data_IF_150702878615
#
_entry.id   IF_150702878615
#
_cell.length_a   1.000
_cell.length_b   1.000
_cell.length_c   1.000
_cell.angle_alpha   90.00
_cell.angle_beta   90.00
_cell.angle_gamma   90.00
#
_symmetry.space_group_name_H-M   'P 1'
#
loop_
_entity.id
_entity.type
_entity.pdbx_description
1 polymer ?
#
# COMPACT_ATOMS: atom_id res chain seq x y z
N UNK A 1 19.20 -26.15 25.45
CA UNK A 1 20.58 -25.49 25.25
C UNK A 1 20.42 -24.15 24.42
N UNK A 2 20.40 -23.19 24.85
CA UNK A 2 20.40 -22.04 23.67
C UNK A 2 21.69 -21.56 23.53
N UNK A 3 22.39 -21.93 22.30
CA UNK A 3 23.46 -21.89 22.20
C UNK A 3 23.43 -20.72 21.38
N UNK A 4 24.02 -19.62 21.62
CA UNK A 4 24.30 -18.39 21.31
C UNK A 4 25.38 -18.24 20.72
N UNK A 5 25.32 -18.42 18.96
CA UNK A 5 26.50 -18.51 17.94
C UNK A 5 26.39 -16.93 17.51
N UNK A 6 27.05 -16.16 18.01
CA UNK A 6 27.53 -15.13 16.49
C UNK A 6 27.88 -15.74 14.96
N UNK A 7 26.72 -16.27 14.60
CA UNK A 7 27.17 -16.48 13.15
C UNK A 7 27.34 -14.84 12.19
N UNK A 8 28.16 -14.67 11.94
CA UNK A 8 28.47 -13.93 10.66
C UNK A 8 27.78 -14.74 9.57
N UNK A 9 26.41 -14.65 9.30
CA UNK A 9 26.18 -14.70 7.99
C UNK A 9 26.35 -14.00 7.00
N UNK A 10 27.32 -13.74 6.46
CA UNK A 10 27.27 -13.26 4.70
C UNK A 10 26.34 -13.86 4.21
N UNK A 11 25.77 -12.77 3.32
CA UNK A 11 25.00 -12.81 1.88
C UNK A 11 25.29 -14.35 1.51
N UNK A 12 24.28 -15.38 2.09
CA UNK A 12 24.17 -16.90 1.65
C UNK A 12 23.29 -16.99 0.62
N UNK A 13 23.23 -16.54 -0.36
CA UNK A 13 21.57 -16.44 -1.52
C UNK A 13 20.53 -15.91 -0.59
N UNK A 14 20.59 -14.68 -1.08
CA UNK A 14 19.55 -13.36 -1.10
C UNK A 14 19.29 -13.76 -2.65
N UNK A 15 18.46 -14.63 -2.95
CA UNK A 15 17.85 -14.44 -4.41
C UNK A 15 17.05 -13.12 -4.47
N UNK A 16 18.04 -11.73 -4.19
CA UNK A 16 16.89 -10.88 -4.94
C UNK A 16 16.98 -10.59 -6.28
N UNK A 17 16.20 -10.70 -7.15
CA UNK A 17 16.16 -10.40 -8.66
C UNK A 17 17.14 -9.32 -9.22
N UNK A 18 17.43 -8.58 -8.15
CA UNK A 18 18.23 -6.68 -8.32
C UNK A 18 19.51 -7.10 -7.92
N UNK A 19 20.64 -6.80 -9.23
CA UNK A 19 22.18 -6.80 -8.93
C UNK A 19 23.08 -7.95 -8.87
N UNK A 20 23.47 -8.33 -10.17
CA UNK A 20 24.56 -9.45 -10.60
C UNK A 20 25.89 -8.69 -10.15
N UNK A 21 26.66 -8.70 -8.85
CA UNK A 21 28.08 -8.15 -9.45
C UNK A 21 28.53 -9.37 -8.70
N UNK A 22 29.78 -9.52 -10.36
CA UNK A 22 30.72 -10.55 -10.38
C UNK A 22 31.77 -9.71 -9.62
N UNK A 23 32.61 -10.11 -8.64
CA UNK A 23 33.76 -10.47 -8.20
C UNK A 23 34.51 -11.38 -7.75
N UNK A 24 35.79 -11.30 -9.03
CA UNK A 24 37.09 -12.38 -8.92
C UNK A 24 37.80 -12.04 -7.75
N UNK A 25 38.19 -13.24 -7.10
CA UNK A 25 39.15 -13.40 -5.84
C UNK A 25 41.30 -13.92 -6.49
N UNK A 26 41.66 -13.13 -6.44
CA UNK A 26 43.12 -13.30 -6.58
C UNK A 26 43.30 -14.01 -5.30
N UNK A 27 44.10 -15.01 -4.94
CA UNK A 27 44.76 -15.40 -3.67
C UNK A 27 46.23 -15.30 -3.96
N UNK A 28 46.39 -14.34 -2.72
CA UNK A 28 48.44 -14.58 -2.34
C UNK A 28 48.16 -14.95 -0.84
N UNK A 29 48.40 -16.00 -0.44
CA UNK A 29 49.20 -16.81 0.78
C UNK A 29 50.31 -16.08 0.97
N UNK A 30 50.36 -15.32 2.15
CA UNK A 30 51.69 -15.06 2.72
C UNK A 30 51.85 -15.80 4.71
N UNK A 31 52.63 -16.44 4.75
CA UNK A 31 52.67 -17.45 5.97
C UNK A 31 53.71 -16.02 6.61
N UNK A 32 53.38 -16.16 8.52
CA UNK A 32 53.66 -15.40 9.04
C UNK A 32 54.98 -16.27 9.74
N UNK A 33 56.08 -15.34 10.38
CA UNK A 33 57.23 -15.59 11.34
C UNK A 33 57.75 -14.00 12.39
N UNK A 34 57.51 -14.17 13.42
CA UNK A 34 57.26 -13.54 14.20
C UNK A 34 58.64 -12.08 14.60
N UNK A 35 58.24 -10.89 14.63
CA UNK A 35 59.44 -10.13 15.45
C UNK A 35 59.71 -8.71 14.83
N UNK A 36 58.81 -7.67 15.87
CA UNK A 36 59.18 -5.97 15.23
C UNK A 36 58.37 -5.35 15.41
N UNK A 37 58.44 -4.12 15.96
CA UNK A 37 57.52 -3.25 17.16
C UNK A 37 56.79 -2.58 16.20
N UNK A 38 55.56 -2.48 17.51
CA UNK A 38 54.35 -1.87 16.81
C UNK A 38 54.75 -0.22 16.31
N UNK A 39 53.76 0.10 15.06
CA UNK A 39 53.40 1.11 14.87
C UNK A 39 51.96 1.36 14.85
N UNK A 40 51.93 2.39 15.43
CA UNK A 40 50.64 2.82 15.74
C UNK A 40 49.96 3.85 15.10
N UNK A 41 48.80 2.96 13.94
CA UNK A 41 48.10 3.64 12.60
C UNK A 41 46.57 4.00 14.07
N UNK A 42 46.70 5.89 13.58
CA UNK A 42 45.63 6.47 14.34
C UNK A 42 44.47 6.66 13.17
N UNK A 43 43.21 5.41 13.35
CA UNK A 43 42.29 6.22 12.24
C UNK A 43 41.38 7.06 13.25
N UNK A 44 41.65 8.00 12.10
CA UNK A 44 40.64 9.20 12.68
C UNK A 44 38.93 8.62 12.58
N UNK A 45 38.19 8.82 13.96
CA UNK A 45 36.82 8.66 14.12
C UNK A 45 36.19 10.14 13.24
N UNK A 46 35.48 10.00 12.32
CA UNK A 46 34.24 10.87 11.78
C UNK A 46 33.29 11.27 12.90
N UNK A 47 32.68 11.38 13.23
CA UNK A 47 31.45 12.38 14.34
C UNK A 47 30.45 12.70 13.13
N UNK A 48 30.03 11.87 12.80
CA UNK A 48 28.68 12.66 12.14
C UNK A 48 27.68 13.13 13.14
N UNK A 49 27.84 14.74 13.16
CA UNK A 49 26.90 15.71 13.64
C UNK A 49 25.51 15.47 13.23
N UNK A 50 24.36 15.26 14.04
CA UNK A 50 22.83 15.33 13.68
C UNK A 50 22.58 16.46 13.47
N UNK A 51 22.19 16.20 11.83
CA UNK A 51 21.44 17.86 10.91
C UNK A 51 19.88 17.45 11.69
N UNK A 52 19.36 18.35 12.31
CA UNK A 52 17.86 18.14 12.42
C UNK A 52 17.22 19.09 11.68
N UNK A 53 16.57 18.20 10.93
CA UNK A 53 15.57 19.42 9.93
C UNK A 53 14.06 19.45 10.43
N UNK A 54 13.92 20.85 10.57
CA UNK A 54 12.48 21.19 11.44
C UNK A 54 11.61 21.55 9.58
N UNK A 55 10.37 20.62 9.87
CA UNK A 55 9.61 21.24 8.94
C UNK A 55 8.63 22.42 8.70
N UNK A 56 8.76 23.67 8.24
CA UNK A 56 7.87 24.08 8.39
C UNK A 56 6.52 24.18 7.33
N UNK A 57 5.74 24.47 7.75
CA UNK A 57 4.57 24.00 6.79
C UNK A 57 4.37 26.21 6.23
N UNK A 58 4.20 26.58 5.15
CA UNK A 58 4.85 27.67 5.34
C UNK A 58 2.66 27.49 4.12
N UNK A 59 1.93 28.71 5.07
CA UNK A 59 0.58 29.50 4.54
C UNK A 59 1.38 30.59 4.17
N UNK A 60 1.24 31.43 3.28
CA UNK A 60 0.98 32.54 3.06
C UNK A 60 0.58 33.90 3.57
N UNK A 61 1.52 34.47 4.13
CA UNK A 61 1.08 35.62 4.64
C UNK A 61 2.26 36.67 4.42
N UNK A 62 2.17 37.55 3.62
CA UNK A 62 3.41 38.71 3.45
C UNK A 62 3.82 39.35 4.48
N UNK A 63 5.07 39.29 4.67
CA UNK A 63 5.98 39.69 5.43
C UNK A 63 7.47 39.73 5.13
N UNK A 64 8.21 40.73 4.90
CA UNK A 64 9.54 40.62 4.07
C UNK A 64 10.83 40.28 4.83
N UNK A 65 10.92 38.77 4.98
CA UNK A 65 12.42 38.44 5.17
C UNK A 65 12.74 37.35 4.52
N UNK A 66 14.12 37.79 4.14
CA UNK A 66 14.92 36.53 3.36
C UNK A 66 14.62 36.10 2.87
N UNK A 67 14.53 35.41 1.33
CA UNK A 67 14.60 34.76 0.25
C UNK A 67 15.51 33.22 0.69
N UNK A 68 15.04 32.33 1.10
CA UNK A 68 15.98 31.45 0.97
C UNK A 68 16.45 31.11 -0.47
N UNK A 69 18.05 30.57 -0.13
CA UNK A 69 19.04 30.61 -1.01
C UNK A 69 18.31 29.83 -2.72
N UNK A 70 18.38 30.42 -3.52
CA UNK A 70 17.84 29.59 -4.51
C UNK A 70 18.46 28.16 -4.54
N UNK A 71 17.64 27.40 -4.69
CA UNK A 71 18.18 25.60 -5.29
C UNK A 71 18.61 26.22 -6.72
N UNK A 72 20.01 25.89 -7.46
CA UNK A 72 20.37 25.57 -8.45
C UNK A 72 19.86 24.69 -9.19
N UNK A 73 20.08 24.21 -10.14
CA UNK A 73 19.16 23.25 -10.73
C UNK A 73 20.49 21.74 -10.79
N UNK A 74 21.46 21.90 -10.41
CA UNK A 74 22.50 20.98 -10.43
C UNK A 74 22.49 20.30 -9.02
N UNK A 75 22.11 21.36 -7.84
CA UNK A 75 21.59 21.04 -6.46
C UNK A 75 20.42 19.90 -6.48
N UNK A 76 19.24 20.34 -7.15
CA UNK A 76 17.97 19.73 -7.54
C UNK A 76 18.18 18.05 -7.84
N UNK A 77 19.14 17.97 -8.53
CA UNK A 77 19.64 16.79 -9.76
C UNK A 77 20.44 15.93 -8.90
N UNK A 78 21.43 16.75 -7.91
CA UNK A 78 21.65 16.12 -7.20
C UNK A 78 20.78 15.01 -5.37
N UNK A 79 20.31 15.86 -5.64
CA UNK A 79 19.05 15.70 -4.37
C UNK A 79 18.28 14.55 -4.75
N UNK A 80 18.43 14.69 -6.33
CA UNK A 80 16.80 13.39 -6.67
C UNK A 80 17.64 12.37 -6.45
N UNK A 81 18.67 12.16 -6.95
CA UNK A 81 19.65 10.59 -6.87
C UNK A 81 19.82 10.37 -5.77
N UNK A 82 20.60 11.26 -4.85
CA UNK A 82 21.21 10.73 -3.16
C UNK A 82 19.49 10.41 -2.90
N UNK A 83 18.49 10.71 -3.25
CA UNK A 83 17.06 10.40 -2.10
C UNK A 83 16.75 9.19 -2.54
N UNK A 84 17.14 8.82 -4.15
CA UNK A 84 17.03 7.82 -4.67
C UNK A 84 17.47 6.52 -4.15
N UNK A 85 19.09 6.72 -4.18
CA UNK A 85 19.93 5.93 -3.67
C UNK A 85 19.64 5.66 -2.16
N UNK A 86 19.33 6.79 -1.49
CA UNK A 86 19.03 6.15 0.36
C UNK A 86 17.73 5.75 0.47
N UNK A 87 16.65 5.63 -0.74
CA UNK A 87 15.57 4.96 -0.57
C UNK A 87 16.06 3.44 -1.08
N UNK A 88 16.86 2.84 -1.70
CA UNK A 88 17.29 1.75 -1.93
C UNK A 88 17.91 1.07 -0.85
N UNK A 89 18.95 1.93 -0.08
CA UNK A 89 19.45 1.50 1.22
C UNK A 89 18.63 1.13 1.94
N UNK A 90 17.30 1.98 2.86
CA UNK A 90 16.38 2.03 3.44
C UNK A 90 15.63 0.50 3.42
N UNK A 91 15.34 0.16 2.17
CA UNK A 91 14.93 -1.28 1.70
C UNK A 91 15.76 -2.27 2.10
N UNK A 92 16.62 -2.57 2.41
CA UNK A 92 18.24 -3.42 2.84
C UNK A 92 17.14 -3.48 4.34
N UNK A 93 17.22 -4.57 4.81
CA UNK A 93 16.50 -5.29 6.15
C UNK A 93 17.82 -5.63 6.94
N UNK A 94 18.09 -4.93 8.22
CA UNK A 94 19.01 -5.56 9.52
C UNK A 94 19.02 -6.89 10.33
N UNK A 95 19.92 -7.81 10.30
CA UNK A 95 19.57 -8.91 10.89
C UNK A 95 19.91 -8.76 11.81
N UNK A 96 19.11 -8.66 12.82
CA UNK A 96 19.39 -8.25 14.63
C UNK A 96 19.94 -9.57 15.37
N UNK A 97 19.04 -10.53 15.22
CA UNK A 97 19.27 -11.89 16.03
C UNK A 97 19.12 -12.96 15.45
N UNK A 98 19.56 -14.60 15.38
CA UNK A 98 19.02 -15.48 15.22
C UNK A 98 19.09 -16.44 16.18
N UNK A 99 17.95 -17.66 16.56
CA UNK A 99 17.89 -18.76 16.88
C UNK A 99 17.65 -19.78 16.55
N UNK A 100 18.31 -20.51 16.80
CA UNK A 100 18.60 -22.16 15.60
C UNK A 100 17.89 -23.15 16.55
N UNK A 101 16.63 -24.12 16.51
CA UNK A 101 16.12 -25.04 17.07
C UNK A 101 16.50 -26.60 16.39
N UNK A 102 17.38 -27.49 17.09
CA UNK A 102 17.98 -27.98 16.22
C UNK A 102 16.99 -29.36 16.71
N UNK A 103 15.92 -29.97 15.35
CA UNK A 103 15.01 -31.33 15.73
C UNK A 103 15.99 -32.51 16.37
N UNK A 104 15.35 -33.50 17.02
CA UNK A 104 16.38 -34.77 17.27
C UNK A 104 15.66 -35.59 15.86
N UNK A 105 14.77 -35.02 15.69
CA UNK A 105 14.36 -36.49 14.85
C UNK A 105 14.45 -35.30 13.20
N UNK A 106 15.52 -35.95 12.20
CA UNK A 106 15.86 -35.87 10.82
C UNK A 106 16.60 -34.62 10.94
N UNK A 107 17.07 -34.32 9.55
CA UNK A 107 18.27 -33.58 9.08
C UNK A 107 17.69 -32.33 8.89
N UNK A 108 16.77 -31.55 9.65
CA UNK A 108 16.00 -30.26 9.10
C UNK A 108 15.72 -30.07 10.92
N UNK A 109 16.52 -28.42 10.78
CA UNK A 109 17.07 -27.57 12.03
C UNK A 109 15.72 -26.56 11.28
N UNK A 110 15.19 -25.89 12.62
CA UNK A 110 14.19 -24.70 12.58
C UNK A 110 15.42 -23.41 12.80
N UNK A 111 14.87 -22.44 12.70
CA UNK A 111 15.58 -21.12 12.57
C UNK A 111 14.42 -19.96 12.74
N UNK A 112 14.67 -19.17 13.82
CA UNK A 112 14.30 -17.63 13.70
C UNK A 112 14.97 -16.85 13.60
N UNK A 113 15.28 -15.91 12.59
CA UNK A 113 15.88 -14.84 12.49
C UNK A 113 14.85 -13.28 12.94
N UNK A 114 15.16 -12.38 13.91
CA UNK A 114 15.06 -11.11 14.15
C UNK A 114 15.57 -10.09 13.03
N UNK A 115 14.91 -9.49 12.42
CA UNK A 115 15.13 -8.64 11.30
C UNK A 115 14.41 -6.99 11.60
N UNK A 116 15.68 -6.20 11.55
CA UNK A 116 14.63 -4.68 11.87
C UNK A 116 14.77 -4.30 10.54
N UNK A 117 13.63 -3.02 10.36
CA UNK A 117 14.08 -2.45 8.97
C UNK A 117 13.20 -0.77 9.00
N UNK A 118 14.26 -0.08 9.60
CA UNK A 118 14.15 1.36 9.78
C UNK A 118 12.78 2.07 8.71
N UNK A 119 12.06 2.89 8.97
CA UNK A 119 11.02 3.54 8.43
C UNK A 119 11.14 4.84 8.86
N UNK A 120 11.75 5.57 7.35
CA UNK A 120 12.35 6.73 7.39
C UNK A 120 11.12 8.23 7.74
N UNK A 121 9.93 7.53 7.20
CA UNK A 121 8.78 8.48 7.11
C UNK A 121 8.52 8.31 8.28
N UNK A 122 8.15 7.24 8.93
CA UNK A 122 7.22 7.50 10.03
C UNK A 122 8.24 7.60 11.16
N UNK A 123 9.34 7.65 11.26
CA UNK A 123 10.80 8.12 11.92
C UNK A 123 10.50 6.38 12.77
N UNK A 124 10.50 5.23 12.24
CA UNK A 124 10.37 4.43 13.40
C UNK A 124 11.13 3.02 13.02
N UNK A 125 11.32 2.10 13.81
CA UNK A 125 12.04 0.89 13.47
C UNK A 125 11.22 -0.25 13.65
N UNK A 126 11.07 -1.17 12.43
CA UNK A 126 10.00 -2.09 12.34
C UNK A 126 10.63 -3.28 12.78
N UNK A 127 10.46 -4.15 14.11
CA UNK A 127 11.21 -5.71 13.93
C UNK A 127 10.07 -6.60 13.94
N UNK A 128 10.52 -7.49 13.54
CA UNK A 128 9.56 -8.73 12.72
C UNK A 128 10.25 -9.88 12.95
N UNK A 129 9.67 -11.17 13.08
CA UNK A 129 10.63 -12.42 13.32
C UNK A 129 10.19 -12.93 12.22
N UNK A 130 11.10 -13.92 10.97
CA UNK A 130 11.24 -14.59 10.13
C UNK A 130 11.77 -15.99 10.88
N UNK A 131 10.79 -17.58 10.37
CA UNK A 131 10.87 -18.27 10.58
C UNK A 131 11.94 -19.27 9.06
N UNK A 132 12.57 -20.32 9.38
CA UNK A 132 13.31 -20.85 8.43
C UNK A 132 13.10 -22.36 8.83
N UNK A 133 13.12 -23.15 7.98
CA UNK A 133 13.83 -24.50 7.71
C UNK A 133 15.03 -24.61 7.40
N UNK A 134 16.00 -24.89 7.85
CA UNK A 134 17.20 -25.46 7.33
C UNK A 134 17.03 -26.74 7.25
N UNK A 135 17.04 -27.54 6.21
CA UNK A 135 17.55 -28.67 5.99
C UNK A 135 18.64 -28.96 5.41
N UNK A 136 19.95 -30.45 6.01
CA UNK A 136 20.41 -30.64 5.01
C UNK A 136 20.55 -31.58 3.72
N UNK A 137 20.91 -30.76 2.28
CA UNK A 137 20.94 -31.78 1.20
C UNK A 137 21.95 -33.71 1.41
N UNK A 138 21.17 -34.21 0.64
CA UNK A 138 22.24 -35.22 0.43
C UNK A 138 23.59 -35.23 -0.23
N UNK A 139 23.90 -33.58 -0.66
CA UNK A 139 25.06 -33.45 -1.57
C UNK A 139 25.90 -32.28 -0.53
N UNK A 140 25.94 -32.63 0.89
CA UNK A 140 26.23 -31.45 1.84
C UNK A 140 26.20 -29.93 2.10
N UNK A 141 25.48 -29.66 1.22
CA UNK A 141 24.67 -28.28 0.72
C UNK A 141 23.66 -27.81 2.05
N UNK A 142 23.77 -26.54 2.46
CA UNK A 142 22.68 -26.29 3.64
C UNK A 142 21.27 -25.70 2.63
N UNK A 143 19.95 -25.68 2.58
CA UNK A 143 18.88 -25.41 2.00
C UNK A 143 17.87 -24.91 3.15
N UNK A 144 17.42 -23.69 3.14
CA UNK A 144 16.91 -22.97 3.77
C UNK A 144 15.18 -22.34 3.31
N UNK A 145 14.61 -23.25 3.54
CA UNK A 145 13.45 -22.76 3.32
C UNK A 145 12.78 -21.80 4.47
N UNK A 146 12.62 -20.57 4.12
CA UNK A 146 11.88 -19.16 4.37
C UNK A 146 10.82 -19.17 4.49
N UNK A 147 9.75 -18.91 5.73
CA UNK A 147 8.68 -18.54 5.68
C UNK A 147 8.15 -17.12 4.64
N UNK A 148 6.84 -17.52 3.92
CA UNK A 148 6.95 -16.53 2.65
C UNK A 148 6.92 -14.98 3.26
N UNK A 149 6.03 -14.91 4.77
CA UNK A 149 5.92 -13.60 5.04
C UNK A 149 6.42 -13.78 6.82
N UNK A 150 6.99 -12.07 6.90
CA UNK A 150 6.96 -11.72 8.76
C UNK A 150 6.14 -11.67 9.11
N UNK A 151 6.01 -11.38 10.66
CA UNK A 151 4.50 -11.93 11.88
C UNK A 151 4.47 -10.75 12.34
N UNK A 152 4.00 -9.53 11.90
CA UNK A 152 3.66 -8.50 11.81
C UNK A 152 2.20 -8.24 11.98
N UNK A 153 1.35 -8.58 12.80
CA UNK A 153 -0.43 -8.80 12.43
C UNK A 153 -0.89 -7.71 13.05
N UNK A 154 -0.65 -6.63 13.98
CA UNK A 154 -0.99 -5.67 14.93
C UNK A 154 -1.82 -4.88 14.21
N UNK A 155 -2.91 -4.27 14.73
CA UNK A 155 -4.02 -3.23 13.93
C UNK A 155 -4.14 -3.88 12.63
N UNK A 156 -4.08 -4.57 11.41
CA UNK A 156 -4.72 -4.78 10.42
C UNK A 156 -5.96 -5.23 10.05
N UNK A 157 -6.75 -4.31 9.41
CA UNK A 157 -8.02 -4.71 8.82
C UNK A 157 -8.70 -5.66 7.77
N UNK A 158 -7.47 -6.37 6.99
CA UNK A 158 -7.59 -7.18 6.00
C UNK A 158 -6.17 -7.48 5.19
N UNK A 159 -6.19 -9.07 5.36
CA UNK A 159 -4.74 -9.62 4.83
C UNK A 159 -5.05 -10.43 3.23
N UNK A 160 -4.42 -10.12 2.33
CA UNK A 160 -4.68 -10.41 0.97
C UNK A 160 -3.30 -11.20 0.24
N UNK A 161 -3.63 -12.66 0.06
CA UNK A 161 -2.20 -12.49 -0.41
C UNK A 161 -2.54 -12.38 -2.27
N UNK A 162 -0.97 -12.40 -2.86
CA UNK A 162 -0.92 -11.71 -3.89
C UNK A 162 -1.65 -13.28 -4.94
N UNK A 163 -1.98 -13.24 -6.59
CA UNK A 163 -2.36 -14.13 -7.17
C UNK A 163 -0.97 -15.54 -7.24
N UNK A 164 -0.15 -15.09 -6.87
CA UNK A 164 1.59 -15.71 -7.14
C UNK A 164 1.97 -16.72 -5.82
N UNK A 165 1.34 -15.88 -4.69
CA UNK A 165 1.64 -15.92 -3.22
C UNK A 165 3.01 -15.29 -2.81
N UNK A 166 3.61 -14.88 -4.01
CA UNK A 166 4.83 -14.35 -3.61
C UNK A 166 4.55 -13.01 -2.93
N UNK A 167 3.84 -12.28 -2.53
CA UNK A 167 3.30 -10.48 -1.98
C UNK A 167 2.02 -10.92 -0.89
N UNK A 168 2.17 -9.71 -0.42
CA UNK A 168 0.84 -10.10 0.73
C UNK A 168 1.00 -8.57 1.40
N UNK A 169 -0.77 -8.08 0.57
CA UNK A 169 -1.43 -6.88 0.95
C UNK A 169 -1.80 -6.96 2.59
N UNK A 170 -1.51 -6.47 3.15
CA UNK A 170 -1.91 -5.75 4.66
C UNK A 170 -2.64 -4.45 4.68
N UNK A 171 -3.95 -4.09 5.09
CA UNK A 171 -4.30 -3.27 4.91
C UNK A 171 -4.75 -3.17 6.34
N UNK A 172 -4.35 -1.40 6.67
CA UNK A 172 -4.71 -1.23 8.01
C UNK A 172 -5.06 0.21 8.02
N UNK A 173 -6.93 0.06 8.74
CA UNK A 173 -8.06 0.69 8.39
C UNK A 173 -7.40 1.96 9.87
N UNK A 174 -7.04 3.36 9.51
CA UNK A 174 -7.51 4.24 10.82
C UNK A 174 -8.27 4.58 11.52
N UNK A 175 -9.05 4.41 12.73
CA UNK A 175 -10.03 5.13 13.23
C UNK A 175 -10.34 6.60 13.48
N UNK A 176 -8.73 6.94 13.24
CA UNK A 176 -8.45 8.50 13.57
C UNK A 176 -8.18 8.95 12.69
N UNK A 177 -8.35 10.55 12.13
CA UNK A 177 -8.04 11.28 11.34
C UNK A 177 -6.85 11.25 10.57
N UNK A 178 -6.10 9.62 10.72
CA UNK A 178 -5.07 9.16 10.15
C UNK A 178 -5.53 8.75 8.66
N UNK A 179 -4.47 8.61 7.81
CA UNK A 179 -4.68 8.06 6.42
C UNK A 179 -4.54 6.04 6.80
N UNK A 180 -5.22 6.07 5.72
CA UNK A 180 -5.24 4.45 5.41
C UNK A 180 -4.05 3.56 4.85
N UNK A 181 -3.25 3.12 5.62
CA UNK A 181 -1.89 2.50 4.84
C UNK A 181 -2.58 0.96 4.05
N UNK A 182 -1.50 0.89 3.48
CA UNK A 182 -1.82 -0.11 2.56
C UNK A 182 0.03 -0.61 2.30
N UNK A 183 -0.10 -1.79 3.01
CA UNK A 183 1.35 -2.24 3.16
C UNK A 183 1.38 -3.99 1.99
N UNK A 184 2.55 -3.59 1.25
CA UNK A 184 3.10 -4.77 0.37
C UNK A 184 4.60 -5.60 1.20
N UNK A 185 4.13 -6.72 1.61
CA UNK A 185 5.28 -7.73 1.94
C UNK A 185 4.96 -8.35 1.05
N UNK A 186 6.59 -8.28 0.97
CA UNK A 186 7.21 -9.56 -0.09
C UNK A 186 7.84 -10.77 0.53
N UNK A 187 8.76 -11.64 -0.19
CA UNK A 187 9.44 -12.47 0.57
C UNK A 187 9.95 -11.90 1.49
N UNK A 188 10.58 -12.37 3.06
CA UNK A 188 11.00 -11.89 4.10
C UNK A 188 10.98 -10.13 4.31
N UNK A 189 10.45 -9.26 3.51
CA UNK A 189 10.25 -7.83 3.62
C UNK A 189 9.67 -6.97 3.49
N UNK A 190 8.78 -5.91 3.82
CA UNK A 190 7.86 -4.89 3.25
C UNK A 190 8.68 -3.93 2.46
N UNK A 191 8.12 -4.49 1.18
CA UNK A 191 8.78 -3.94 0.25
C UNK A 191 8.05 -2.77 -0.38
N UNK A 192 6.79 -2.56 -0.09
CA UNK A 192 6.01 -0.88 -0.19
C UNK A 192 5.01 -0.56 0.95
N UNK A 193 4.93 0.87 1.28
CA UNK A 193 4.00 0.55 2.21
C UNK A 193 3.40 2.34 1.77
N UNK A 194 2.01 2.38 1.12
CA UNK A 194 0.97 3.29 0.70
C UNK A 194 0.26 4.12 1.89
N UNK A 195 0.46 5.18 1.74
CA UNK A 195 0.06 6.24 2.70
C UNK A 195 -1.36 6.82 1.62
N UNK A 196 -2.28 6.70 2.54
CA UNK A 196 -3.57 7.15 1.24
C UNK A 196 -4.42 8.31 1.90
N UNK A 197 -4.19 9.44 1.69
CA UNK A 197 -5.00 10.34 2.51
C UNK A 197 -6.58 10.30 2.39
N UNK A 198 -7.52 10.71 3.39
CA UNK A 198 -8.28 11.02 3.53
C UNK A 198 -9.84 11.74 2.37
N UNK A 199 -8.60 12.67 2.03
CA UNK A 199 -9.18 13.15 0.93
C UNK A 199 -9.40 12.39 -0.68
N UNK A 200 -8.56 11.47 -0.76
CA UNK A 200 -8.86 10.80 -1.91
C UNK A 200 -9.84 9.57 -1.69
N UNK A 201 -9.80 9.05 -0.59
CA UNK A 201 -11.23 7.61 -0.06
C UNK A 201 -10.92 7.53 1.44
N UNK A 202 -11.82 7.14 2.07
CA UNK A 202 -11.70 7.16 3.61
C UNK A 202 -11.52 5.70 3.86
N UNK A 203 -12.08 4.85 4.95
CA UNK A 203 -11.74 3.56 5.21
C UNK A 203 -11.96 2.70 4.38
N UNK A 204 -11.32 2.06 3.82
CA UNK A 204 -11.40 0.45 3.12
C UNK A 204 -12.41 -0.51 3.70
N UNK A 205 -13.28 -0.55 3.01
CA UNK A 205 -14.56 -1.88 3.34
C UNK A 205 -14.08 -3.28 3.71
N UNK A 206 -13.74 -3.58 4.37
CA UNK A 206 -13.70 -4.90 4.91
C UNK A 206 -14.64 -6.24 5.64
N UNK A 207 -15.48 -5.82 5.27
CA UNK A 207 -16.84 -6.11 5.47
C UNK A 207 -17.50 -7.10 4.73
N UNK A 208 -17.97 -8.45 4.98
CA UNK A 208 -18.64 -9.46 4.42
C UNK A 208 -19.61 -8.63 2.68
N UNK A 209 -20.20 -7.35 2.86
CA UNK A 209 -21.07 -6.94 2.22
C UNK A 209 -20.30 -6.01 0.79
N UNK A 210 -19.65 -5.22 1.72
CA UNK A 210 -18.95 -4.02 0.54
C UNK A 210 -17.38 -4.51 0.37
N UNK A 211 -17.06 -5.37 1.13
CA UNK A 211 -15.77 -5.64 0.72
C UNK A 211 -15.19 -6.01 -0.63
N UNK A 212 -14.50 -6.04 -0.66
CA UNK A 212 -13.58 -6.61 -2.23
C UNK A 212 -11.92 -6.27 -2.27
N UNK A 213 -11.50 -6.58 -2.10
CA UNK A 213 -10.12 -6.60 -2.17
C UNK A 213 -9.55 -7.71 -3.30
N UNK A 214 -8.75 -7.20 -4.87
CA UNK A 214 -8.61 -8.02 -5.86
C UNK A 214 -7.21 -7.54 -6.42
N UNK A 215 -6.21 -8.34 -6.36
CA UNK A 215 -5.20 -8.25 -7.44
C UNK A 215 -5.18 -8.40 -9.02
N UNK A 216 -4.15 -7.84 -9.49
CA UNK A 216 -4.70 -7.94 -11.10
C UNK A 216 -3.59 -9.11 -11.06
N UNK A 217 -4.02 -9.80 -12.32
CA UNK A 217 -3.10 -11.28 -13.11
C UNK A 217 -1.19 -10.84 -12.70
N UNK A 218 -0.83 -9.52 -13.25
CA UNK A 218 0.39 -9.07 -12.82
C UNK A 218 0.91 -9.03 -11.75
N UNK A 219 0.01 -8.48 -10.75
CA UNK A 219 0.81 -7.87 -9.48
C UNK A 219 0.89 -6.66 -9.44
N UNK A 220 0.64 -5.92 -10.29
CA UNK A 220 1.26 -4.63 -10.43
C UNK A 220 -0.14 -3.28 -10.36
N UNK A 221 -1.21 -3.96 -9.92
CA UNK A 221 -2.39 -3.48 -9.38
C UNK A 221 -3.72 -3.84 -8.50
N UNK A 222 -3.51 -3.23 -7.83
CA UNK A 222 -5.00 -3.81 -6.32
C UNK A 222 -6.33 -2.90 -7.11
N UNK A 223 -7.17 -3.84 -7.04
CA UNK A 223 -8.67 -3.14 -7.26
C UNK A 223 -8.91 -3.45 -5.57
N UNK A 224 -9.79 -1.99 -5.04
CA UNK A 224 -10.26 -2.35 -3.82
C UNK A 224 -11.83 -1.25 -3.48
N UNK A 225 -12.43 -1.77 -2.45
CA UNK A 225 -13.70 -0.80 -2.48
C UNK A 225 -13.26 -0.02 -1.03
N UNK A 226 -13.68 1.33 -1.15
CA UNK A 226 -13.58 2.78 0.20
C UNK A 226 -13.79 3.55 0.03
N UNK A 227 -14.36 3.78 1.50
CA UNK A 227 -15.60 5.14 1.50
C UNK A 227 -15.35 6.19 0.30
N UNK A 228 -15.98 6.93 -0.52
CA UNK A 228 -16.08 7.70 -1.06
C UNK A 228 -15.59 8.95 -0.45
N UNK A 229 -14.58 9.61 -0.56
CA UNK A 229 -14.21 10.63 -0.13
C UNK A 229 -15.13 11.92 0.46
N UNK A 230 -15.02 13.17 1.72
CA UNK A 230 -16.24 14.10 2.36
C UNK A 230 -16.43 14.75 0.83
N UNK A 231 -17.27 14.77 0.89
CA UNK A 231 -18.24 15.75 0.17
C UNK A 231 -17.31 17.09 0.52
N UNK A 232 -17.47 18.05 -0.08
CA UNK A 232 -17.05 19.90 0.25
C UNK A 232 -18.39 20.14 0.90
N UNK A 233 -18.51 20.86 1.87
CA UNK A 233 -19.36 21.24 2.58
C UNK A 233 -19.98 22.89 2.15
N UNK A 234 -21.36 23.53 2.06
CA UNK A 234 -21.02 24.57 1.37
C UNK A 234 -20.63 25.62 2.81
N UNK A 235 -20.11 26.45 2.55
CA UNK A 235 -19.30 27.25 3.48
C UNK A 235 -19.89 28.77 3.48
N UNK A 236 -20.33 29.15 4.70
CA UNK A 236 -21.07 30.50 4.32
C UNK A 236 -20.67 31.53 5.24
N UNK A 237 -20.80 32.64 4.81
CA UNK A 237 -19.96 34.02 6.20
C UNK A 237 -21.41 35.40 5.23
N UNK A 238 -20.91 35.95 6.19
CA UNK A 238 -21.86 37.68 6.13
C UNK A 238 -22.04 38.38 5.05
N UNK A 239 -21.46 37.42 3.98
CA UNK A 239 -21.66 37.93 2.72
C UNK A 239 -22.30 36.62 1.23
N UNK A 240 -22.86 35.71 2.39
CA UNK A 240 -23.39 34.78 1.54
C UNK A 240 -22.35 33.40 1.30
N UNK A 241 -22.35 32.80 0.10
CA UNK A 241 -21.72 31.44 0.10
C UNK A 241 -20.13 31.83 -0.79
N UNK A 242 -19.54 30.92 -0.13
CA UNK A 242 -18.40 31.19 -0.58
C UNK A 242 -17.47 29.64 -0.98
N UNK A 243 -17.47 29.93 -1.98
CA UNK A 243 -16.15 28.44 -3.17
C UNK A 243 -15.54 28.35 -2.39
N UNK A 244 -14.69 27.49 -1.75
CA UNK A 244 -14.11 26.87 -0.99
C UNK A 244 -12.62 27.02 -1.63
N UNK A 245 -11.46 27.64 -0.91
CA UNK A 245 -10.53 28.51 -1.12
C UNK A 245 -9.79 29.57 0.06
N UNK A 246 -10.31 29.59 1.00
CA UNK A 246 -9.60 30.80 1.71
C UNK A 246 -9.62 30.55 3.23
N UNK A 247 -8.48 29.81 3.59
CA UNK A 247 -8.08 29.61 5.29
C UNK A 247 -9.00 29.83 5.96
N UNK A 248 -9.14 28.66 6.79
CA UNK A 248 -9.64 28.26 7.83
C UNK A 248 -9.87 29.15 9.43
N UNK A 249 -9.31 30.15 9.45
CA UNK A 249 -9.24 31.46 10.13
C UNK A 249 -10.23 32.44 9.99
N UNK A 250 -11.32 32.53 9.48
CA UNK A 250 -12.51 33.90 9.16
C UNK A 250 -13.35 33.29 10.47
N UNK A 251 -13.25 34.19 11.59
CA UNK A 251 -14.25 33.71 12.98
C UNK A 251 -15.41 33.97 12.54
N UNK A 252 -15.97 34.47 11.36
CA UNK A 252 -17.36 34.66 11.32
C UNK A 252 -18.24 33.76 10.00
N UNK A 253 -17.81 32.45 9.54
CA UNK A 253 -17.70 31.47 8.73
C UNK A 253 -19.00 30.41 9.48
N UNK A 254 -19.69 29.72 8.66
CA UNK A 254 -20.58 28.51 9.47
C UNK A 254 -20.59 27.35 8.48
N UNK A 255 -20.16 26.05 8.25
CA UNK A 255 -20.47 24.95 7.69
C UNK A 255 -21.61 24.65 6.98
N UNK A 256 -22.59 24.56 5.97
CA UNK A 256 -23.53 23.79 6.03
C UNK A 256 -23.61 22.19 6.18
N UNK A 257 -24.45 21.33 6.51
CA UNK A 257 -24.14 20.07 6.82
C UNK A 257 -24.19 19.51 5.42
N UNK A 258 -24.27 19.82 4.16
CA UNK A 258 -24.30 19.32 2.75
C UNK A 258 -25.65 18.88 2.58
N UNK A 259 -25.76 17.58 1.43
CA UNK A 259 -26.88 17.03 1.30
C UNK A 259 -26.96 16.01 1.91
N UNK A 260 -28.08 15.77 2.69
CA UNK A 260 -28.44 14.66 3.46
C UNK A 260 -28.08 13.03 2.97
N UNK A 261 -27.33 12.42 3.24
CA UNK A 261 -27.12 10.92 2.68
C UNK A 261 -27.57 9.78 3.37
N UNK A 262 -28.45 8.42 3.39
CA UNK A 262 -28.63 7.89 4.15
C UNK A 262 -28.13 6.61 4.47
N UNK A 263 -27.50 5.97 4.78
CA UNK A 263 -26.71 5.27 5.83
C UNK A 263 -27.47 3.46 5.01
N UNK A 264 -26.47 2.76 4.92
CA UNK A 264 -26.99 0.85 4.60
C UNK A 264 -27.51 0.48 5.92
N UNK A 265 -28.36 1.08 6.78
CA UNK A 265 -28.74 0.46 8.30
C UNK A 265 -27.88 0.91 8.98
N UNK A 266 -28.25 0.19 10.23
CA UNK A 266 -27.92 0.67 11.31
C UNK A 266 -26.78 0.17 11.98
N UNK A 267 -26.04 -0.95 11.09
CA UNK A 267 -24.53 -1.37 11.38
C UNK A 267 -23.77 -0.71 10.26
N UNK A 268 -24.34 0.80 9.63
CA UNK A 268 -23.28 1.09 8.38
C UNK A 268 -23.58 2.63 9.02
N UNK A 269 -23.76 3.25 9.81
CA UNK A 269 -24.45 4.32 10.43
C UNK A 269 -23.39 5.46 10.56
N UNK A 270 -21.94 4.99 10.17
CA UNK A 270 -20.85 5.91 10.31
C UNK A 270 -20.16 5.76 9.14
N UNK A 271 -20.59 5.11 8.28
CA UNK A 271 -19.93 4.73 6.87
C UNK A 271 -20.08 5.69 5.31
N UNK A 272 -19.34 5.98 4.47
CA UNK A 272 -20.04 6.84 3.65
C UNK A 272 -20.28 5.94 2.51
N UNK A 273 -20.87 6.11 1.09
CA UNK A 273 -20.82 5.80 0.00
C UNK A 273 -19.73 4.69 -0.17
N UNK A 274 -19.82 3.24 -0.50
CA UNK A 274 -18.68 2.74 -0.96
C UNK A 274 -18.55 2.68 -2.31
N UNK A 275 -16.94 3.13 -2.98
CA UNK A 275 -16.76 3.60 -4.06
C UNK A 275 -15.53 2.59 -4.58
N UNK A 276 -15.31 2.43 -5.24
CA UNK A 276 -14.33 1.52 -6.33
C UNK A 276 -13.14 2.09 -6.82
N UNK A 277 -11.68 2.18 -6.06
CA UNK A 277 -10.56 2.51 -6.27
C UNK A 277 -9.65 1.60 -6.86
N UNK A 278 -8.83 1.90 -7.74
CA UNK A 278 -7.41 0.87 -8.28
C UNK A 278 -6.19 2.32 -7.89
N UNK A 279 -5.30 1.61 -7.22
CA UNK A 279 -3.92 1.71 -7.10
C UNK A 279 -2.68 0.88 -7.45
N UNK A 280 -2.12 2.06 -8.56
CA UNK A 280 -1.02 0.83 -8.40
C UNK A 280 0.02 1.05 -7.73
N UNK A 281 0.90 -0.26 -7.48
CA UNK A 281 1.62 -0.61 -6.24
C UNK A 281 3.61 0.26 -6.85
N UNK A 282 3.59 0.30 -7.97
CA UNK A 282 4.88 1.04 -8.31
C UNK A 282 5.02 2.25 -8.06
N UNK A 283 3.76 2.89 -8.60
CA UNK A 283 3.66 4.49 -8.90
C UNK A 283 2.97 4.75 -7.38
N UNK A 284 2.54 3.82 -6.64
CA UNK A 284 1.48 4.47 -5.65
C UNK A 284 0.57 5.48 -5.31
N UNK A 285 0.52 5.24 -6.99
CA UNK A 285 -1.31 6.35 -7.41
C UNK A 285 -2.42 5.86 -6.91
N UNK A 286 -3.06 6.12 -6.83
CA UNK A 286 -4.71 5.77 -6.38
C UNK A 286 -5.70 6.63 -7.44
N UNK A 287 -6.78 5.63 -8.11
CA UNK A 287 -7.37 6.25 -8.88
C UNK A 287 -9.14 6.07 -8.51
N UNK A 288 -10.12 6.44 -8.35
CA UNK A 288 -11.52 6.32 -8.54
C UNK A 288 -11.55 5.44 -10.04
N UNK A 289 -12.33 4.83 -9.83
CA UNK A 289 -13.05 3.83 -11.14
C UNK A 289 -14.10 5.15 -11.85
N UNK A 290 -13.99 5.69 -12.89
CA UNK A 290 -14.81 6.48 -13.19
C UNK A 290 -16.12 6.45 -13.82
N UNK A 291 -17.33 7.12 -14.04
CA UNK A 291 -18.37 6.54 -14.61
C UNK A 291 -19.42 5.92 -13.14
N UNK A 292 -19.33 5.33 -12.31
CA UNK A 292 -20.09 4.90 -11.25
C UNK A 292 -20.83 5.64 -10.91
N UNK A 293 -22.52 5.72 -11.15
CA UNK A 293 -22.96 6.62 -10.25
C UNK A 293 -23.48 7.02 -8.69
N UNK A 294 -23.46 7.56 -8.35
CA UNK A 294 -23.14 7.81 -6.85
C UNK A 294 -24.75 7.28 -6.36
N UNK A 295 -25.64 6.93 -7.28
CA UNK A 295 -27.08 5.81 -6.27
C UNK A 295 -26.69 4.49 -6.55
N UNK A 296 -25.39 3.96 -7.28
CA UNK A 296 -24.86 3.28 -7.00
C UNK A 296 -23.82 3.00 -5.86
N UNK A 297 -24.20 1.51 -5.07
CA UNK A 297 -23.16 1.54 -3.75
C UNK A 297 -22.36 0.29 -3.99
N UNK A 298 -20.93 0.21 -4.45
CA UNK A 298 -20.12 -1.16 -5.35
C UNK A 298 -19.69 -1.90 -3.83
N UNK A 299 -19.54 -3.08 -4.18
CA UNK A 299 -18.89 -4.02 -3.39
C UNK A 299 -18.74 -5.34 -3.87
N UNK A 300 -18.16 -6.20 -3.57
CA UNK A 300 -17.33 -7.42 -4.05
C UNK A 300 -16.72 -7.25 -5.21
N UNK A 301 -15.78 -6.58 -5.21
CA UNK A 301 -15.03 -6.65 -6.58
C UNK A 301 -13.96 -7.30 -6.75
N UNK A 302 -13.84 -8.21 -8.28
CA UNK A 302 -12.88 -8.71 -8.49
C UNK A 302 -12.16 -8.28 -10.00
N UNK A 303 -10.81 -8.29 -10.28
CA UNK A 303 -10.50 -8.18 -12.09
C UNK A 303 -10.97 -9.45 -12.15
N UNK A 304 -10.99 -8.85 -13.70
CA UNK A 304 -11.28 -10.21 -14.67
C UNK A 304 -9.94 -10.90 -14.94
N UNK A 305 -10.05 -12.31 -15.59
CA UNK A 305 -9.23 -12.92 -15.88
C UNK A 305 -8.47 -12.79 -17.58
N UNK A 306 -8.92 -11.62 -18.32
CA UNK A 306 -8.86 -11.38 -19.82
C UNK A 306 -7.67 -10.51 -20.35
N UNK A 307 -6.80 -10.51 -21.01
CA UNK A 307 -6.40 -9.54 -21.37
C UNK A 307 -6.65 -7.99 -21.73
N UNK A 308 -7.94 -7.97 -21.39
CA UNK A 308 -8.78 -6.87 -21.40
C UNK A 308 -8.93 -6.39 -19.92
N UNK A 309 -8.05 -5.52 -19.53
CA UNK A 309 -8.25 -4.87 -17.87
C UNK A 309 -9.95 -4.70 -17.68
N UNK A 310 -10.34 -5.19 -16.81
CA UNK A 310 -11.86 -4.79 -16.42
C UNK A 310 -11.88 -5.82 -15.20
N UNK A 311 -12.80 -4.62 -14.44
CA UNK A 311 -13.23 -5.05 -13.24
C UNK A 311 -14.81 -5.14 -13.50
N UNK A 312 -14.91 -6.80 -12.42
CA UNK A 312 -16.21 -6.78 -12.20
C UNK A 312 -16.75 -6.71 -10.95
N UNK A 313 -17.74 -6.07 -10.39
CA UNK A 313 -18.12 -5.75 -9.29
C UNK A 313 -19.39 -5.87 -9.19
N UNK A 314 -19.94 -5.79 -7.96
CA UNK A 314 -21.31 -5.92 -7.22
C UNK A 314 -21.64 -4.58 -6.92
N UNK A 315 -23.27 -3.91 -7.39
CA UNK A 315 -23.03 -2.73 -6.88
C UNK A 315 -25.23 -2.96 -6.69
N UNK A 316 -25.23 -1.83 -5.54
CA UNK A 316 -26.61 -1.79 -5.19
C UNK A 316 -27.19 -0.72 -5.37
N UNK A 317 -28.54 -0.46 -5.74
CA UNK A 317 -29.14 0.57 -5.95
C UNK A 317 -29.44 1.48 -4.41
N UNK A 318 -29.31 2.49 -4.47
CA UNK A 318 -29.70 3.41 -3.35
C UNK A 318 -31.30 3.11 -3.74
N UNK A 319 -31.65 3.51 -4.58
CA UNK A 319 -33.63 3.03 -4.83
C UNK A 319 -33.96 2.15 -5.05
N UNK A 320 -34.78 1.50 -3.85
CA UNK A 320 -35.37 0.14 -3.44
C UNK A 320 -37.22 0.23 -3.72
N UNK A 321 -37.48 -0.85 -3.88
CA UNK A 321 -39.10 -1.21 -4.11
C UNK A 321 -39.44 -1.04 -5.41
N UNK A 322 -40.93 -1.42 -5.37
CA UNK A 322 -41.31 -1.48 -6.92
C UNK A 322 -41.72 -0.19 -7.54
N UNK A 323 -41.54 1.24 -6.68
CA UNK A 323 -41.84 2.10 -7.03
C UNK A 323 -40.88 2.99 -7.39
N UNK A 324 -39.33 2.50 -6.79
CA UNK A 324 -38.09 3.11 -6.62
C UNK A 324 -37.29 4.36 -6.10
N UNK A 325 -38.96 4.18 -4.68
CA UNK A 325 -38.55 4.72 -3.61
C UNK A 325 -36.84 5.25 -3.11
N UNK A 326 -36.12 6.13 -2.80
CA UNK A 326 -34.95 6.55 -2.69
C UNK A 326 -34.68 6.10 -1.11
N UNK A 327 -35.12 5.27 -0.37
CA UNK A 327 -34.90 4.86 0.86
C UNK A 327 -33.91 3.77 0.90
N UNK A 328 -33.08 3.99 1.28
CA UNK A 328 -32.13 2.84 1.93
C UNK A 328 -32.33 1.97 3.01
N UNK A 329 -32.83 0.57 2.78
CA UNK A 329 -32.62 -0.23 3.80
C UNK A 329 -31.42 -0.75 4.26
N UNK A 330 -31.51 -1.28 5.09
CA UNK A 330 -30.24 -2.11 6.08
C UNK A 330 -29.52 -3.08 4.78
N UNK A 331 -28.29 -3.10 4.81
CA UNK A 331 -27.61 -3.94 4.12
C UNK A 331 -27.84 -5.24 4.29
N UNK A 332 -27.61 -5.63 5.93
CA UNK A 332 -27.13 -7.05 6.42
C UNK A 332 -28.28 -7.59 6.56
N UNK A 333 -29.34 -7.10 7.29
CA UNK A 333 -30.89 -7.44 7.49
C UNK A 333 -31.89 -7.39 6.31
N UNK A 334 -31.45 -6.61 5.72
CA UNK A 334 -32.46 -6.91 4.55
C UNK A 334 -32.12 -7.49 2.97
N UNK A 335 -32.20 -8.45 3.29
CA UNK A 335 -31.21 -9.61 1.77
C UNK A 335 -32.03 -9.18 0.59
N UNK A 336 -33.61 -9.42 1.10
CA UNK A 336 -34.32 -9.13 -1.00
C UNK A 336 -34.25 -8.19 -1.81
N UNK A 337 -32.61 -7.38 -1.02
CA UNK A 337 -32.43 -6.11 -1.84
C UNK A 337 -32.37 -6.40 -3.59
N UNK A 338 -32.53 -6.26 -4.91
CA UNK A 338 -31.88 -6.00 -5.90
C UNK A 338 -30.53 -5.38 -5.54
N UNK A 339 -29.78 -6.67 -6.81
CA UNK A 339 -28.07 -5.71 -6.73
C UNK A 339 -27.78 -7.05 -8.22
N UNK A 340 -26.80 -6.34 -9.01
CA UNK A 340 -26.26 -6.75 -10.34
C UNK A 340 -24.36 -6.71 -10.09
N UNK A 341 -24.01 -7.02 -11.20
CA UNK A 341 -22.70 -7.29 -11.55
C UNK A 341 -22.82 -6.08 -12.60
N UNK A 342 -21.72 -5.22 -12.24
CA UNK A 342 -21.23 -4.46 -13.31
C UNK A 342 -19.76 -4.81 -13.56
N UNK A 343 -19.71 -4.45 -15.02
CA UNK A 343 -18.30 -4.49 -15.42
C UNK A 343 -17.76 -3.05 -15.40
N UNK A 344 -16.42 -2.18 -15.35
CA UNK A 344 -16.08 -1.45 -15.82
C UNK A 344 -14.40 -1.52 -16.20
N UNK A 345 -13.96 -0.59 -17.42
CA UNK A 345 -12.46 -0.71 -17.50
C UNK A 345 -11.85 -0.07 -16.19
N UNK A 346 -10.54 -0.68 -16.06
CA UNK A 346 -9.31 -0.28 -15.37
C UNK A 346 -8.82 1.49 -16.04
N UNK A 347 -9.22 2.26 -14.76
CA UNK A 347 -8.66 3.41 -14.91
C UNK A 347 -7.09 3.81 -15.38
N UNK A 348 -6.15 2.66 -15.21
CA UNK A 348 -5.21 2.99 -15.81
C UNK A 348 -4.86 2.40 -17.37
N UNK A 349 -5.42 1.53 -18.08
CA UNK A 349 -5.72 1.08 -19.02
C UNK A 349 -6.14 2.16 -20.03
N UNK A 350 -7.35 3.05 -19.40
CA UNK A 350 -8.08 4.44 -20.14
C UNK A 350 -6.90 5.13 -21.06
N UNK A 351 -5.61 5.16 -20.48
CA UNK A 351 -4.57 6.33 -20.97
C UNK A 351 -3.92 5.65 -21.99
N UNK A 352 -3.65 4.52 -21.84
CA UNK A 352 -2.92 3.95 -22.89
C UNK A 352 -3.26 3.74 -24.27
N UNK A 353 -4.73 3.45 -23.63
CA UNK A 353 -5.83 3.80 -25.65
C UNK A 353 -5.80 5.08 -26.03
N UNK A 354 -5.99 6.11 -25.27
CA UNK A 354 -6.11 7.31 -24.97
C UNK A 354 -4.68 8.13 -26.08
N UNK A 355 -3.63 7.26 -25.92
CA UNK A 355 -2.39 7.84 -26.25
C UNK A 355 -2.22 7.49 -27.92
N UNK A 356 -2.69 6.69 -27.96
CA UNK A 356 -2.65 5.86 -29.90
C UNK A 356 -3.98 6.01 -30.83
N UNK A 357 -5.01 7.02 -30.35
CA UNK A 357 -6.39 7.03 -31.24
C UNK A 357 -6.79 8.55 -31.18
N UNK A 358 -5.74 9.44 -31.83
CA UNK A 358 -6.20 10.77 -32.00
C UNK A 358 -6.66 10.37 -34.10
N UNK A 359 -7.84 9.74 -33.52
CA UNK A 359 -8.55 9.85 -35.00
C UNK A 359 -9.72 8.85 -35.08
N UNK A 360 -10.69 8.45 -33.87
CA UNK A 360 -12.22 7.90 -33.79
C UNK A 360 -13.18 8.42 -32.90
N UNK A 361 -13.79 9.63 -33.03
CA UNK A 361 -14.62 9.52 -31.90
C UNK A 361 -15.99 7.69 -32.28
N UNK A 362 -16.00 7.79 -30.81
CA UNK A 362 -17.32 6.91 -30.77
C UNK A 362 -17.14 5.34 -30.16
N UNK A 363 -16.62 4.97 -28.41
CA UNK A 363 -17.34 4.75 -27.92
C UNK A 363 -16.38 4.79 -26.70
N UNK A 364 -16.67 5.60 -25.69
CA UNK A 364 -16.06 5.14 -24.39
C UNK A 364 -17.02 4.38 -23.82
N UNK A 365 -15.40 3.50 -23.58
CA UNK A 365 -15.91 2.44 -22.91
C UNK A 365 -16.80 2.65 -21.78
N UNK A 366 -18.06 2.37 -21.26
CA UNK A 366 -18.89 2.96 -20.68
C UNK A 366 -18.81 1.92 -19.39
N UNK A 367 -19.27 2.25 -18.06
CA UNK A 367 -19.85 0.71 -16.95
C UNK A 367 -20.83 0.19 -17.90
N UNK A 368 -21.07 -1.42 -17.97
CA UNK A 368 -21.74 -2.51 -18.55
C UNK A 368 -22.44 -2.93 -17.39
N UNK A 369 -23.82 -3.23 -17.31
CA UNK A 369 -24.52 -3.53 -16.65
C UNK A 369 -24.69 -5.25 -16.79
N UNK A 370 -23.28 -6.41 -16.33
CA UNK A 370 -23.61 -7.82 -16.91
C UNK A 370 -25.04 -8.55 -16.77
N UNK A 371 -26.04 -8.09 -15.22
CA UNK A 371 -26.90 -8.89 -15.01
C UNK A 371 -28.07 -8.20 -15.12
N UNK A 372 -28.25 -7.38 -15.93
CA UNK A 372 -29.80 -6.98 -16.49
C UNK A 372 -31.29 -7.40 -16.41
N UNK A 373 -30.81 -9.27 -16.32
CA UNK A 373 -31.87 -10.14 -16.71
C UNK A 373 -32.19 -10.15 -15.32
N UNK A 374 -31.18 -10.28 -14.44
CA UNK A 374 -31.24 -11.01 -12.86
C UNK A 374 -31.69 -9.74 -12.42
N UNK A 375 -32.26 -10.26 -11.12
CA UNK A 375 -32.66 -9.42 -9.49
C UNK A 375 -31.89 -9.53 -8.72
N UNK A 376 -31.07 -10.42 -8.65
CA UNK A 376 -29.61 -10.69 -8.28
C UNK A 376 -28.24 -11.49 -7.92
N UNK A 377 -27.59 -10.53 -8.12
CA UNK A 377 -26.40 -11.33 -8.47
C UNK A 377 -25.28 -10.79 -7.11
N UNK A 378 -24.29 -11.68 -7.04
CA UNK A 378 -23.12 -11.35 -5.83
C UNK A 378 -22.03 -12.56 -5.82
N UNK A 379 -20.95 -12.06 -5.05
CA UNK A 379 -19.65 -13.18 -5.26
C UNK A 379 -19.29 -13.45 -6.33
N UNK A 380 -19.12 -12.54 -7.28
CA UNK A 380 -18.47 -13.02 -8.85
C UNK A 380 -17.17 -14.21 -8.33
N UNK A 381 -17.24 -14.81 -9.16
CA UNK A 381 -15.85 -15.88 -8.70
C UNK A 381 -15.35 -16.07 -10.38
N UNK A 382 -14.05 -15.84 -10.48
CA UNK A 382 -13.53 -16.88 -11.89
C UNK A 382 -12.24 -17.90 -11.53
N UNK A 383 -12.47 -19.39 -12.22
CA UNK A 383 -12.32 -19.85 -11.69
C UNK A 383 -11.13 -20.34 -12.84
#
# INVERSE_FOLDING_TARGET
MVVLVRVLVACAKFRCPAANLLLSASTSRVRAQPGGPLLRQRTSKVSLRSIAMSTTQASEAAADKGLPLAVDATMIDEYASQSKLLQEFVKIPTIGKAWIFNSKDDDMSKAVVSIGKSDLLANKRRQFLLNTHISKSPSKSVDFQWSPFPTEISGVSAIVPSPSGEKLLLVRNSEDDSPTKLEIWGPCQLENEIHIAKSVHGSLYTDEWFEGISWNQEETFIAYVAEEPPQPKPVFNDYGFKKEGLSEKDCKSWKGQGDWEETWGETYSKKRIPALFVINISSGEVRPVKQIPRSLSVGQVIWAPSSSYSLVFVAWSSDNGFQGTPRKLGIKYCYNRPCALYAAPDPFGQEAEKSLTEGNKGETTTMIKLTANLSSAFFPRFR
#
